data_IF_734912355955
#
_entry.id   IF_734912355955
#
_cell.length_a   1.000
_cell.length_b   1.000
_cell.length_c   1.000
_cell.angle_alpha   90.00
_cell.angle_beta   90.00
_cell.angle_gamma   90.00
#
_symmetry.space_group_name_H-M   'P 1'
#
loop_
_entity.id
_entity.type
_entity.pdbx_description
1 polymer ?
#
# COMPACT_ATOMS: atom_id res chain seq x y z
N UNK A 1 -2.91 -14.17 -10.75
CA UNK A 1 -2.67 -13.21 -11.03
C UNK A 1 -1.46 -12.14 -11.27
N UNK A 2 -0.35 -12.63 -11.24
CA UNK A 2 0.63 -12.22 -11.64
C UNK A 2 1.38 -11.88 -13.25
N UNK A 3 0.94 -13.32 -13.97
CA UNK A 3 1.08 -13.07 -15.60
C UNK A 3 -0.02 -12.19 -16.13
N UNK A 4 -1.82 -11.84 -15.19
CA UNK A 4 -2.15 -11.34 -16.12
C UNK A 4 -2.13 -9.64 -15.52
N UNK A 5 -2.06 -9.51 -14.92
CA UNK A 5 -1.53 -8.18 -14.70
C UNK A 5 -0.37 -7.63 -15.12
N UNK A 6 0.77 -8.57 -15.48
CA UNK A 6 2.08 -8.33 -15.80
C UNK A 6 1.25 -7.94 -17.37
N UNK A 7 0.90 -8.83 -18.36
CA UNK A 7 0.29 -8.39 -19.28
C UNK A 7 -0.71 -7.11 -19.42
N UNK A 8 -1.42 -6.70 -18.61
CA UNK A 8 -1.91 -5.50 -18.67
C UNK A 8 -1.44 -4.15 -18.68
N UNK A 9 -0.20 -4.55 -18.00
CA UNK A 9 0.69 -3.67 -17.43
C UNK A 9 1.71 -3.28 -19.08
N UNK A 10 2.21 -4.80 -19.88
CA UNK A 10 2.69 -4.59 -20.98
C UNK A 10 1.91 -4.16 -22.07
N UNK A 11 0.79 -3.90 -22.23
CA UNK A 11 0.22 -3.15 -23.02
C UNK A 11 0.13 -1.97 -22.64
N UNK A 12 0.76 -1.40 -21.81
CA UNK A 12 0.46 0.08 -21.79
C UNK A 12 -0.55 0.42 -21.12
N UNK A 13 -1.49 -0.63 -20.53
CA UNK A 13 -2.75 -0.08 -19.66
C UNK A 13 -2.48 -0.74 -17.93
N UNK A 14 -3.15 0.51 -17.07
CA UNK A 14 -3.35 0.51 -15.52
C UNK A 14 -4.25 -0.93 -15.49
N UNK A 15 -4.26 -1.23 -14.27
CA UNK A 15 -4.65 -2.56 -13.64
C UNK A 15 -5.65 -2.22 -12.18
N UNK A 16 -6.96 -2.87 -12.28
CA UNK A 16 -7.70 -2.23 -11.59
C UNK A 16 -8.44 -4.04 -11.23
N UNK A 17 -7.85 -3.97 -9.93
CA UNK A 17 -8.10 -5.46 -9.26
C UNK A 17 -8.91 -5.49 -7.95
N UNK A 18 -10.29 -5.74 -8.47
CA UNK A 18 -11.08 -5.82 -6.99
C UNK A 18 -10.82 -6.98 -6.52
N UNK A 19 -11.06 -7.52 -4.90
CA UNK A 19 -11.02 -8.42 -4.46
C UNK A 19 -10.17 -9.54 -4.09
N UNK A 20 -10.41 -10.38 -3.70
CA UNK A 20 -8.97 -10.77 -3.54
C UNK A 20 -8.93 -10.74 -1.54
N UNK A 21 -8.17 -11.70 -0.99
CA UNK A 21 -7.12 -11.32 0.10
C UNK A 21 -5.70 -10.32 -0.71
N UNK A 22 -5.31 -9.90 0.87
CA UNK A 22 -4.29 -8.96 0.36
C UNK A 22 -2.98 -9.66 0.40
N UNK A 23 -2.50 -11.10 0.55
CA UNK A 23 -1.59 -11.47 -0.42
C UNK A 23 -1.63 -11.04 -1.84
N UNK A 24 -2.77 -11.25 -2.47
CA UNK A 24 -2.02 -10.46 -3.86
C UNK A 24 -1.59 -8.90 -3.94
N UNK A 25 -1.55 -8.43 -2.96
CA UNK A 25 -0.22 -6.99 -3.12
C UNK A 25 1.14 -7.74 -3.60
N UNK A 26 1.54 -8.97 -2.89
CA UNK A 26 2.76 -9.03 -3.62
C UNK A 26 2.61 -9.61 -5.18
N UNK A 27 2.15 -10.62 -5.94
CA UNK A 27 2.23 -10.96 -6.99
C UNK A 27 1.43 -9.58 -7.80
N UNK A 28 0.68 -8.30 -7.68
CA UNK A 28 0.30 -6.98 -8.29
C UNK A 28 2.00 -6.24 -7.97
N UNK A 29 2.25 -5.75 -7.17
CA UNK A 29 3.42 -5.14 -7.02
C UNK A 29 4.64 -5.60 -8.22
N UNK A 30 4.72 -7.41 -7.89
CA UNK A 30 5.56 -8.08 -8.91
C UNK A 30 5.67 -7.88 -10.18
N UNK A 31 4.17 -7.79 -10.73
CA UNK A 31 3.09 -7.74 -11.96
C UNK A 31 3.80 -6.58 -12.63
N UNK A 32 3.58 -5.32 -11.74
CA UNK A 32 3.81 -4.40 -12.54
C UNK A 32 5.37 -3.68 -12.53
N UNK A 33 6.24 -3.82 -11.59
CA UNK A 33 7.89 -4.14 -11.34
C UNK A 33 8.04 -4.45 -12.85
N UNK A 34 7.62 -5.39 -12.83
CA UNK A 34 8.25 -6.55 -14.19
C UNK A 34 7.56 -6.36 -15.76
N UNK A 35 6.39 -5.44 -15.86
CA UNK A 35 5.91 -5.16 -16.58
C UNK A 35 6.50 -3.86 -17.16
N UNK A 36 6.78 -3.13 -16.56
CA UNK A 36 7.28 -1.74 -16.54
C UNK A 36 8.74 -1.43 -17.02
N UNK A 37 9.41 -2.51 -16.27
CA UNK A 37 10.74 -2.87 -16.53
C UNK A 37 11.00 -3.76 -18.31
N UNK A 38 10.16 -4.25 -18.45
CA UNK A 38 10.36 -4.63 -19.73
C UNK A 38 9.78 -3.96 -21.00
N UNK A 39 8.65 -3.29 -20.60
CA UNK A 39 8.61 -1.99 -21.55
C UNK A 39 9.40 -0.86 -21.36
N UNK A 40 10.59 -0.85 -21.05
CA UNK A 40 11.49 -0.44 -20.97
C UNK A 40 11.40 1.46 -19.78
N UNK A 41 10.10 1.31 -19.37
CA UNK A 41 9.75 2.52 -18.51
C UNK A 41 10.14 2.85 -17.34
N UNK A 42 10.54 1.60 -16.76
CA UNK A 42 11.60 2.16 -15.48
C UNK A 42 13.03 1.39 -15.45
N UNK A 43 13.99 1.83 -15.14
CA UNK A 43 15.72 1.28 -15.27
C UNK A 43 15.21 0.34 -13.87
N UNK A 44 15.25 0.20 -12.97
CA UNK A 44 14.92 -0.67 -11.83
C UNK A 44 13.80 -1.44 -11.93
N UNK A 45 13.72 -2.80 -11.66
CA UNK A 45 12.91 -3.74 -12.34
C UNK A 45 11.91 -3.26 -10.53
N UNK A 46 12.06 -2.10 -9.69
CA UNK A 46 11.14 -2.04 -8.80
C UNK A 46 9.89 -0.60 -8.38
N UNK A 47 8.65 -0.73 -7.65
CA UNK A 47 7.89 0.08 -7.69
C UNK A 47 7.68 0.95 -6.50
N UNK A 48 6.70 1.45 -6.11
CA UNK A 48 7.05 2.66 -5.06
C UNK A 48 5.10 1.98 -4.68
N UNK A 49 4.50 1.82 -3.39
CA UNK A 49 3.48 1.48 -3.21
C UNK A 49 2.61 2.58 -1.60
N UNK A 50 1.53 2.92 -2.21
CA UNK A 50 0.47 3.53 -1.18
C UNK A 50 -0.38 2.60 -0.95
N UNK A 51 -0.88 2.69 0.50
CA UNK A 51 -1.58 1.66 1.26
C UNK A 51 -2.68 2.18 1.91
N UNK A 52 -3.63 2.06 2.42
CA UNK A 52 -4.77 2.33 3.39
C UNK A 52 -5.13 1.04 4.21
N UNK A 53 -4.61 1.17 5.55
CA UNK A 53 -4.92 0.08 5.70
C UNK A 53 -4.59 0.03 7.44
N UNK A 54 -5.11 -0.91 8.21
CA UNK A 54 -5.52 -0.57 9.59
C UNK A 54 -4.16 -1.83 10.28
N UNK A 55 -4.05 -2.35 9.38
CA UNK A 55 -2.78 -3.49 9.12
C UNK A 55 -1.16 -2.84 8.02
N UNK A 56 -0.58 -3.57 8.58
CA UNK A 56 0.66 -3.18 7.68
C UNK A 56 1.16 -3.98 6.62
N UNK A 57 0.59 -5.21 6.59
CA UNK A 57 0.99 -7.17 6.01
C UNK A 57 2.37 -6.96 5.42
N UNK A 58 2.94 -6.79 6.76
CA UNK A 58 4.73 -6.62 6.74
C UNK A 58 5.38 -7.97 7.51
N UNK A 59 4.49 -8.55 7.52
CA UNK A 59 4.72 -9.65 9.04
C UNK A 59 5.88 -9.85 8.11
N UNK A 60 6.78 -11.01 9.16
CA UNK A 60 7.63 -11.86 8.63
C UNK A 60 7.64 -13.13 7.41
N UNK A 61 8.14 -13.73 6.61
CA UNK A 61 8.09 -14.84 5.24
C UNK A 61 8.34 -16.06 6.25
N UNK A 62 7.01 -16.21 6.75
CA UNK A 62 6.28 -17.60 7.35
C UNK A 62 5.52 -18.57 6.54
N UNK A 63 5.70 -17.82 5.46
CA UNK A 63 4.77 -19.18 4.06
C UNK A 63 3.83 -17.46 3.62
N UNK A 64 3.01 -17.30 2.15
CA UNK A 64 2.61 -16.32 2.13
C UNK A 64 0.88 -16.35 2.12
N UNK A 65 0.29 -15.25 3.37
CA UNK A 65 -0.35 -15.06 3.64
C UNK A 65 -0.92 -13.76 3.35
N UNK A 66 -2.51 -13.16 3.73
CA UNK A 66 -2.78 -11.80 3.56
C UNK A 66 -1.80 -10.63 4.81
N UNK A 67 -1.47 -10.59 5.71
CA UNK A 67 -0.73 -10.18 6.32
C UNK A 67 0.98 -10.24 6.73
N UNK A 68 1.14 -10.51 4.93
CA UNK A 68 3.32 -10.67 4.67
C UNK A 68 3.12 -9.94 3.21
N UNK A 69 2.12 -9.94 2.60
CA UNK A 69 2.18 -9.08 1.18
C UNK A 69 3.52 -8.55 0.90
N UNK A 70 3.25 -7.52 1.53
CA UNK A 70 4.48 -6.38 1.21
C UNK A 70 5.80 -6.49 1.40
N UNK A 71 6.10 -7.32 2.85
CA UNK A 71 7.03 -8.04 3.24
C UNK A 71 7.55 -8.69 2.08
N UNK A 72 7.27 -9.94 1.20
CA UNK A 72 7.31 -10.25 0.37
C UNK A 72 8.36 -9.65 -1.01
N UNK A 73 7.16 -8.07 -1.53
CA UNK A 73 7.66 -7.73 -2.27
C UNK A 73 8.79 -7.03 -2.25
N UNK A 74 8.87 -6.05 -1.12
CA UNK A 74 9.91 -5.88 -0.23
C UNK A 74 11.35 -6.49 -0.21
N UNK A 75 11.38 -7.32 0.01
CA UNK A 75 12.52 -8.19 0.56
C UNK A 75 13.34 -8.78 -1.14
N UNK A 76 12.14 -9.14 -2.21
CA UNK A 76 12.39 -9.77 -3.12
C UNK A 76 12.94 -8.42 -4.09
N UNK A 77 13.15 -6.85 -3.57
CA UNK A 77 13.48 -6.08 -4.24
C UNK A 77 12.34 -5.49 -5.83
N UNK A 78 10.81 -6.32 -5.19
CA UNK A 78 10.25 -5.14 -6.36
C UNK A 78 9.14 -4.27 -5.89
N UNK A 79 9.29 -4.27 -4.43
CA UNK A 79 9.07 -2.55 -3.83
C UNK A 79 9.95 -1.66 -3.11
N UNK A 80 10.11 -0.88 -3.30
CA UNK A 80 11.62 0.30 -2.87
C UNK A 80 10.58 1.30 -1.82
N UNK A 81 9.90 2.04 -2.42
CA UNK A 81 9.08 2.87 -0.77
C UNK A 81 7.77 2.35 -0.60
N UNK A 82 7.27 2.22 0.68
CA UNK A 82 5.67 1.68 1.08
C UNK A 82 5.33 2.98 1.93
N UNK A 83 4.17 3.72 1.58
CA UNK A 83 3.76 4.49 2.42
C UNK A 83 2.29 3.90 2.88
N UNK A 84 2.01 4.15 4.14
CA UNK A 84 0.85 3.50 5.41
C UNK A 84 -0.01 4.54 5.37
N UNK A 85 -1.47 4.75 5.31
CA UNK A 85 -2.43 5.48 5.99
C UNK A 85 -3.34 5.11 6.91
N UNK A 86 -3.40 5.55 7.93
CA UNK A 86 -4.25 4.86 8.99
C UNK A 86 -4.21 3.78 9.39
N UNK A 87 -2.84 3.55 9.72
CA UNK A 87 -2.45 2.13 10.40
C UNK A 87 -2.36 2.32 12.08
N UNK A 88 -3.07 1.05 12.25
CA UNK A 88 -3.48 1.17 14.00
C UNK A 88 -1.96 1.07 14.60
N UNK A 89 -2.10 1.33 15.40
CA UNK A 89 -0.99 1.23 16.92
C UNK A 89 -0.98 -0.37 17.05
N UNK A 90 -2.15 -0.75 17.69
CA UNK A 90 -2.76 -1.96 18.31
C UNK A 90 -2.74 -2.92 17.28
N UNK A 91 -3.24 -3.13 16.09
CA UNK A 91 -3.24 -4.03 15.35
C UNK A 91 -1.50 -4.38 14.25
N UNK A 92 -0.88 -4.10 15.06
CA UNK A 92 0.57 -4.42 14.16
C UNK A 92 1.64 -4.80 14.96
N UNK A 93 1.79 -5.71 14.79
CA UNK A 93 3.25 -6.26 15.76
C UNK A 93 4.84 -5.30 16.39
N UNK A 94 4.87 -4.73 17.23
CA UNK A 94 6.27 -3.96 17.89
C UNK A 94 7.22 -3.77 16.72
N UNK A 95 7.49 -5.49 16.57
CA UNK A 95 9.17 -5.62 16.44
C UNK A 95 8.88 -4.80 15.00
N UNK A 96 7.88 -5.56 13.86
CA UNK A 96 7.74 -4.84 12.46
C UNK A 96 7.89 -3.53 12.43
N UNK A 97 6.52 -2.54 13.10
CA UNK A 97 6.73 -1.12 13.27
C UNK A 97 8.18 -0.63 13.36
N UNK A 98 8.75 -1.58 14.18
CA UNK A 98 10.57 -1.07 15.02
C UNK A 98 11.56 -1.32 13.72
N UNK A 99 10.92 -2.28 13.04
CA UNK A 99 11.61 -2.60 12.03
C UNK A 99 11.29 -1.56 10.49
N UNK A 100 10.23 -1.50 10.43
CA UNK A 100 9.64 -0.37 9.11
C UNK A 100 10.18 1.19 10.14
N UNK A 101 10.29 1.45 11.21
CA UNK A 101 10.32 3.01 11.97
C UNK A 101 12.05 3.12 11.56
N UNK A 102 13.14 2.38 11.63
CA UNK A 102 14.11 2.39 11.78
C UNK A 102 14.85 2.48 10.00
N UNK A 103 13.82 2.34 9.25
CA UNK A 103 14.20 2.45 7.62
C UNK A 103 13.20 3.68 7.00
N UNK A 104 12.94 4.73 7.23
CA UNK A 104 12.51 5.98 7.15
C UNK A 104 12.90 6.56 5.62
N UNK A 105 13.97 5.70 4.39
CA UNK A 105 13.82 5.58 3.30
C UNK A 105 13.08 4.77 2.77
N UNK A 106 12.21 3.61 3.34
CA UNK A 106 11.33 2.93 2.73
C UNK A 106 10.13 2.79 3.05
N UNK A 107 10.14 3.34 4.19
CA UNK A 107 8.83 3.50 4.98
C UNK A 107 8.54 4.62 5.40
N UNK A 108 7.02 5.20 5.16
CA UNK A 108 6.14 5.98 5.77
C UNK A 108 5.17 5.65 6.64
N UNK A 109 4.66 5.97 7.91
CA UNK A 109 3.65 5.57 8.34
C UNK A 109 3.07 6.76 9.03
N UNK A 110 1.87 6.67 8.49
CA UNK A 110 1.20 7.30 9.30
C UNK A 110 -0.30 6.74 9.96
N UNK A 111 -0.23 6.97 11.09
CA UNK A 111 -0.96 6.04 12.59
C UNK A 111 -2.32 6.79 12.76
N UNK A 112 -3.02 5.78 12.39
CA UNK A 112 -4.93 6.04 12.88
C UNK A 112 -5.12 7.14 14.49
N UNK A 113 -4.35 6.62 15.03
CA UNK A 113 -4.38 7.03 16.83
C UNK A 113 -3.93 8.77 16.15
N UNK A 114 -2.90 8.42 15.71
CA UNK A 114 -2.44 10.07 15.11
C UNK A 114 -3.47 11.41 14.89
N UNK A 115 -4.13 10.67 13.47
CA UNK A 115 -4.99 11.20 12.71
C UNK A 115 -6.07 11.47 13.37
N UNK A 116 -6.89 10.69 14.28
CA UNK A 116 -8.36 10.70 14.62
C UNK A 116 -8.68 10.79 16.06
N UNK A 117 -7.59 10.20 17.11
CA UNK A 117 -7.71 9.70 18.96
C UNK A 117 -6.28 11.44 19.21
N UNK A 118 -5.58 11.24 18.48
CA UNK A 118 -4.26 12.56 19.03
C UNK A 118 -4.85 13.80 18.27
N UNK A 119 -5.04 13.99 16.90
CA UNK A 119 -5.18 14.75 16.29
C UNK A 119 -4.04 15.77 15.77
N UNK A 120 -2.98 15.23 15.56
CA UNK A 120 -1.54 15.54 15.52
C UNK A 120 -1.65 16.13 13.72
N UNK A 121 -1.93 15.33 13.20
CA UNK A 121 -2.32 15.51 11.91
C UNK A 121 -3.52 15.19 11.49
N UNK A 122 -3.95 15.95 10.46
CA UNK A 122 -5.23 15.62 9.56
C UNK A 122 -5.22 15.06 8.45
N UNK A 123 -6.51 13.97 8.08
CA UNK A 123 -6.60 12.97 7.37
C UNK A 123 -5.54 13.30 6.02
N UNK A 124 -5.88 14.65 5.73
CA UNK A 124 -5.94 15.25 3.87
C UNK A 124 -4.53 15.39 4.61
N UNK A 125 -3.48 15.86 5.45
CA UNK A 125 -2.15 15.74 5.40
C UNK A 125 -1.73 14.79 5.19
N UNK A 126 -2.06 13.66 6.56
CA UNK A 126 -1.43 12.52 6.22
C UNK A 126 -1.37 11.80 4.63
N UNK A 127 -2.29 11.90 4.06
CA UNK A 127 -2.24 11.15 2.71
C UNK A 127 -1.39 12.16 1.87
N UNK A 128 -1.66 13.33 2.24
CA UNK A 128 -0.59 14.19 1.24
C UNK A 128 0.93 13.72 1.54
N UNK A 129 1.60 13.28 2.58
CA UNK A 129 2.56 13.05 3.12
C UNK A 129 3.32 11.65 2.55
N UNK A 130 2.06 10.75 2.50
CA UNK A 130 2.10 9.95 1.95
C UNK A 130 2.85 9.45 0.25
N UNK A 131 1.39 10.07 -0.30
CA UNK A 131 1.93 10.65 -1.93
C UNK A 131 3.59 11.32 -1.97
N UNK A 132 3.26 12.67 -1.27
CA UNK A 132 4.79 12.99 -1.43
C UNK A 132 5.83 12.24 -1.34
N UNK A 133 5.79 11.59 -0.43
CA UNK A 133 6.68 9.98 -0.48
C UNK A 133 7.19 9.30 -1.31
N UNK A 134 5.88 8.67 -1.88
CA UNK A 134 6.38 7.83 -3.20
C UNK A 134 5.97 8.01 -4.15
N UNK A 135 6.06 9.51 -4.92
CA UNK A 135 5.65 10.23 -6.15
C UNK A 135 6.91 9.84 -6.86
N UNK A 136 8.24 9.75 -6.59
CA UNK A 136 9.41 10.11 -7.18
C UNK A 136 9.30 8.59 -8.33
N UNK A 137 8.46 7.56 -7.85
CA UNK A 137 8.30 6.69 -9.23
C UNK A 137 7.22 6.14 -9.86
N UNK A 138 6.32 4.87 -9.91
CA UNK A 138 5.71 4.26 -10.97
C UNK A 138 5.25 4.22 -8.99
N UNK A 139 3.62 3.88 -8.70
CA UNK A 139 3.34 3.80 -7.59
C UNK A 139 1.73 2.91 -7.95
N UNK A 140 1.71 1.76 -6.87
CA UNK A 140 0.88 1.02 -6.61
C UNK A 140 -0.60 1.64 -5.73
N UNK A 141 -1.52 1.68 -6.03
CA UNK A 141 -2.58 2.26 -5.05
C UNK A 141 -3.55 1.24 -4.20
N UNK A 142 -3.25 0.95 -2.97
CA UNK A 142 -3.91 -0.22 -3.06
C UNK A 142 -4.81 0.70 -1.30
N UNK A 143 -5.89 -0.20 -1.71
CA UNK A 143 -6.59 0.25 -0.26
C UNK A 143 -7.79 -1.82 0.42
N UNK A 144 -7.30 -1.59 1.24
CA UNK A 144 -7.96 -2.76 2.49
C UNK A 144 -8.96 -2.19 2.68
N UNK A 145 -10.46 -2.92 2.89
CA UNK A 145 -11.47 -3.48 3.02
C UNK A 145 -11.66 -3.11 4.47
N UNK A 146 -10.61 -3.44 5.45
CA UNK A 146 -10.56 -3.48 6.98
C UNK A 146 -10.28 -1.89 7.33
N UNK A 147 -9.43 -1.41 6.75
CA UNK A 147 -9.31 0.54 6.90
C UNK A 147 -10.61 0.89 7.27
N UNK A 148 -11.46 0.25 6.04
CA UNK A 148 -13.24 1.13 6.60
C UNK A 148 -14.03 0.96 7.55
N UNK A 149 -14.41 1.63 7.70
CA UNK A 149 -15.41 1.27 9.39
C UNK A 149 -16.45 0.82 8.99
N UNK A 150 -16.65 -1.04 9.45
CA UNK A 150 -18.05 -1.25 9.42
C UNK A 150 -18.35 -2.09 8.61
N UNK A 151 -17.32 -2.01 7.52
CA UNK A 151 -17.39 -2.90 6.41
C UNK A 151 -17.07 -4.53 6.61
N UNK A 152 -17.97 -5.37 6.15
CA UNK A 152 -17.92 -6.65 6.19
C UNK A 152 -16.11 -7.18 5.68
N UNK A 153 -14.85 -7.32 6.36
CA UNK A 153 -14.06 -8.10 5.69
C UNK A 153 -13.74 -9.02 7.13
N UNK A 154 -12.75 -9.84 7.01
CA UNK A 154 -12.41 -10.89 8.13
C UNK A 154 -11.97 -10.36 8.87
N UNK A 155 -11.17 -8.57 9.10
CA UNK A 155 -10.66 -8.25 10.30
C UNK A 155 -11.40 -6.35 10.56
N UNK A 156 -13.16 -7.06 10.52
CA UNK A 156 -13.84 -5.71 10.37
C UNK A 156 -13.83 -5.16 11.49
N UNK A 157 -13.63 -3.69 11.92
CA UNK A 157 -13.36 -2.88 13.04
C UNK A 157 -14.40 -1.24 13.09
N UNK A 158 -15.11 -1.45 14.04
CA UNK A 158 -15.78 0.13 13.99
C UNK A 158 -14.65 1.17 14.01
N UNK A 159 -13.49 1.38 14.44
CA UNK A 159 -12.43 2.57 14.14
C UNK A 159 -12.11 2.02 13.02
N UNK A 160 -12.55 2.52 12.25
CA UNK A 160 -11.87 2.59 10.74
C UNK A 160 -12.13 4.23 10.17
N UNK A 161 -11.60 4.54 8.77
CA UNK A 161 -12.03 5.81 7.59
C UNK A 161 -13.35 5.72 7.32
N UNK A 162 -14.11 6.15 7.38
CA UNK A 162 -14.97 6.38 6.32
C UNK A 162 -15.23 6.29 5.39
N UNK A 163 -16.10 6.19 4.28
CA UNK A 163 -16.23 6.07 2.81
C UNK A 163 -16.41 7.14 2.06
N UNK A 164 -16.41 8.24 2.67
CA UNK A 164 -15.75 9.26 2.08
C UNK A 164 -14.43 9.98 2.02
N UNK A 165 -13.89 9.50 3.23
CA UNK A 165 -12.38 9.61 3.42
C UNK A 165 -11.85 8.77 2.49
N UNK A 166 -12.37 6.95 2.22
CA UNK A 166 -11.44 6.09 1.16
C UNK A 166 -11.49 6.99 -0.16
N UNK A 167 -12.57 7.46 -0.04
CA UNK A 167 -12.95 8.53 -1.41
C UNK A 167 -12.02 9.28 -1.91
N UNK A 168 -12.33 10.07 -1.14
CA UNK A 168 -10.93 11.52 -0.93
C UNK A 168 -9.48 10.57 -0.86
N UNK A 169 -9.20 9.67 -0.53
CA UNK A 169 -7.66 8.98 -0.34
C UNK A 169 -7.43 8.54 -2.18
N UNK A 170 -8.54 7.61 -2.39
CA UNK A 170 -7.86 7.25 -4.07
C UNK A 170 -7.94 8.28 -4.77
N UNK A 171 -9.18 9.64 -4.94
CA UNK A 171 -8.83 10.49 -5.29
C UNK A 171 -7.99 11.45 -5.63
N UNK A 172 -7.40 11.53 -4.26
CA UNK A 172 -6.17 12.31 -4.22
C UNK A 172 -4.92 12.02 -4.74
N UNK A 173 -4.28 10.19 -4.39
CA UNK A 173 -3.59 9.69 -4.43
C UNK A 173 -3.76 9.39 -6.46
N UNK A 174 -4.69 8.94 -6.79
CA UNK A 174 -4.83 8.88 -8.11
C UNK A 174 -4.62 9.99 -9.18
N UNK A 175 -4.76 11.23 -8.63
CA UNK A 175 -4.14 12.57 -9.30
C UNK A 175 -3.05 12.92 -9.40
N UNK A 176 -2.09 12.47 -8.18
CA UNK A 176 -0.86 13.20 -8.19
C UNK A 176 -0.03 12.05 -8.37
N UNK A 177 -0.10 11.01 -8.51
CA UNK A 177 1.05 9.76 -8.30
C UNK A 177 1.02 9.07 -10.40
N UNK A 178 1.85 8.80 -10.44
CA UNK A 178 2.49 8.05 -11.99
C UNK A 178 1.48 6.61 -10.78
N UNK A 179 0.48 6.03 -11.66
CA UNK A 179 -0.16 4.92 -11.53
C UNK A 179 0.36 3.95 -12.09
N UNK A 180 0.38 2.66 -11.89
CA UNK A 180 0.54 1.48 -12.36
C UNK A 180 -0.81 0.24 -12.04
N UNK A 181 -1.16 0.38 -11.09
CA UNK A 181 -2.82 -0.39 -10.49
C UNK A 181 -3.02 -0.16 -9.41
#
# INVERSE_FOLDING_TARGET
>A
VFEVVKAIIQSGKEAIIIGGGHNNAFPNIKAAATGLHLNGVIKTKSINCINSDAHSDFREMEGRHSGNGFRYAFEQKFLNKYAMVGLHESYNAGNVLQYMMERPENFSLSFFEDIFIREKISFTEAVDKAIEYVKDNYCGIEIDMDTIQNIPSSAKTSSGISTIQARQYITRAASKLNTCY
#
